data_IF_976417511016
#
_entry.id   IF_976417511016
#
_cell.length_a   1.000
_cell.length_b   1.000
_cell.length_c   1.000
_cell.angle_alpha   90.00
_cell.angle_beta   90.00
_cell.angle_gamma   90.00
#
_symmetry.space_group_name_H-M   'P 1'
#
loop_
_entity.id
_entity.type
_entity.pdbx_description
1 polymer ?
#
# COMPACT_ATOMS: atom_id res chain seq x y z
N UNK A 1 21.02 35.14 -52.12
CA UNK A 1 20.59 34.15 -51.22
C UNK A 1 19.17 34.96 -50.96
N UNK A 2 18.21 33.98 -51.58
CA UNK A 2 16.78 34.50 -51.65
C UNK A 2 15.97 34.23 -50.05
N UNK A 3 15.25 35.03 -49.52
CA UNK A 3 13.99 35.28 -48.55
C UNK A 3 13.69 34.03 -48.25
N UNK A 4 13.67 33.17 -49.39
CA UNK A 4 12.48 31.51 -49.34
C UNK A 4 12.92 30.83 -48.46
N UNK A 5 14.09 30.70 -47.83
CA UNK A 5 14.22 29.50 -46.61
C UNK A 5 14.16 30.08 -45.60
N UNK A 6 13.47 30.55 -45.12
CA UNK A 6 12.88 31.83 -43.51
C UNK A 6 11.48 30.76 -43.86
N UNK A 7 10.74 31.00 -44.05
CA UNK A 7 9.50 30.90 -44.30
C UNK A 7 8.89 29.23 -44.26
N UNK A 8 9.77 28.61 -45.15
CA UNK A 8 9.54 27.11 -44.78
C UNK A 8 10.09 26.29 -43.57
N UNK A 9 10.78 26.65 -42.87
CA UNK A 9 11.30 26.78 -41.33
C UNK A 9 9.91 27.38 -40.54
N UNK A 10 9.24 28.23 -40.33
CA UNK A 10 8.33 28.77 -39.46
C UNK A 10 6.98 27.77 -40.23
N UNK A 11 7.08 27.15 -40.93
CA UNK A 11 5.49 26.69 -41.25
C UNK A 11 5.80 25.08 -40.66
N UNK A 12 6.76 24.37 -40.53
CA UNK A 12 7.37 22.85 -39.72
C UNK A 12 7.19 23.15 -38.52
N UNK A 13 7.66 24.36 -38.07
CA UNK A 13 7.15 24.54 -36.29
C UNK A 13 5.65 24.34 -36.00
N UNK A 14 4.94 24.80 -37.08
CA UNK A 14 3.99 25.70 -36.22
C UNK A 14 2.76 24.28 -36.62
N UNK A 15 3.22 23.16 -36.78
CA UNK A 15 2.10 22.30 -36.76
C UNK A 15 2.50 20.71 -35.95
N UNK A 16 3.32 20.86 -34.92
CA UNK A 16 3.82 19.99 -33.50
C UNK A 16 2.78 20.45 -32.78
N UNK A 17 1.16 20.99 -33.27
CA UNK A 17 0.02 21.19 -31.99
C UNK A 17 0.25 19.46 -31.64
N UNK A 18 0.54 19.29 -30.03
CA UNK A 18 0.51 17.99 -28.96
C UNK A 18 -0.82 18.27 -28.86
N UNK A 19 -1.45 17.02 -29.86
CA UNK A 19 -2.34 16.37 -29.19
C UNK A 19 -2.16 15.54 -28.36
N UNK A 20 -2.05 16.24 -26.89
CA UNK A 20 -2.84 15.94 -25.88
C UNK A 20 -3.95 15.57 -26.00
N UNK A 21 -3.75 13.96 -26.54
CA UNK A 21 -5.11 13.32 -26.20
C UNK A 21 -5.28 13.29 -24.32
N UNK A 22 -6.44 13.73 -24.12
CA UNK A 22 -6.99 13.59 -22.78
C UNK A 22 -7.70 12.38 -22.41
N UNK A 23 -6.61 11.33 -22.48
CA UNK A 23 -7.25 9.74 -22.06
C UNK A 23 -8.32 9.80 -20.98
N UNK A 24 -9.67 9.54 -21.43
CA UNK A 24 -10.35 9.28 -20.63
C UNK A 24 -10.21 8.22 -19.81
N UNK A 25 -10.47 7.91 -18.31
CA UNK A 25 -9.84 7.04 -17.59
C UNK A 25 -11.48 6.34 -18.47
N UNK A 26 -11.44 4.92 -18.09
CA UNK A 26 -11.95 3.85 -18.97
C UNK A 26 -12.60 3.35 -17.43
N UNK A 27 -13.52 2.30 -18.07
CA UNK A 27 -14.21 1.41 -17.26
C UNK A 27 -13.79 0.08 -17.38
N UNK A 28 -13.25 -0.72 -17.56
CA UNK A 28 -12.59 -1.88 -17.64
C UNK A 28 -13.73 -3.24 -16.70
N UNK A 29 -14.24 -4.43 -16.93
CA UNK A 29 -15.15 -4.67 -16.24
C UNK A 29 -14.18 -6.44 -16.26
N UNK A 30 -14.28 -6.78 -14.71
CA UNK A 30 -14.07 -8.12 -14.59
C UNK A 30 -14.87 -9.12 -13.76
N UNK A 31 -15.12 -10.41 -14.52
CA UNK A 31 -16.08 -11.14 -13.88
C UNK A 31 -15.89 -13.08 -14.70
N UNK A 32 -15.46 -13.36 -13.15
CA UNK A 32 -14.96 -14.80 -13.27
C UNK A 32 -16.30 -15.74 -14.31
N UNK A 33 -17.19 -15.60 -14.22
CA UNK A 33 -17.68 -16.54 -15.62
C UNK A 33 -18.52 -15.58 -16.20
N UNK A 34 -18.68 -14.47 -16.22
CA UNK A 34 -18.61 -13.59 -17.73
C UNK A 34 -20.18 -13.75 -17.67
N UNK A 35 -20.53 -12.19 -18.99
CA UNK A 35 -19.97 -11.74 -19.79
C UNK A 35 -19.03 -10.19 -18.85
N UNK A 36 -17.43 -9.93 -19.12
CA UNK A 36 -17.00 -8.87 -18.93
C UNK A 36 -15.82 -8.70 -19.93
N UNK A 37 -15.38 -7.59 -19.48
CA UNK A 37 -13.74 -7.63 -20.59
C UNK A 37 -12.63 -8.52 -20.26
N UNK A 38 -12.60 -8.76 -19.21
CA UNK A 38 -11.68 -9.67 -18.78
C UNK A 38 -11.87 -10.70 -17.65
N UNK A 39 -11.63 -12.03 -17.37
CA UNK A 39 -12.14 -12.63 -16.21
C UNK A 39 -10.83 -12.64 -15.38
N UNK A 40 -10.02 -12.34 -15.02
CA UNK A 40 -8.79 -12.35 -14.32
C UNK A 40 -8.46 -10.97 -13.80
N UNK A 41 -8.35 -10.13 -12.42
CA UNK A 41 -8.15 -8.96 -12.27
C UNK A 41 -7.13 -8.98 -12.60
N UNK A 42 -6.12 -9.53 -12.74
CA UNK A 42 -4.82 -9.42 -12.86
C UNK A 42 -4.37 -9.01 -14.24
N UNK A 43 -5.00 -9.54 -15.32
CA UNK A 43 -4.96 -8.86 -16.98
C UNK A 43 -5.85 -7.73 -17.07
N UNK A 44 -6.89 -7.70 -16.12
CA UNK A 44 -7.42 -6.09 -16.75
C UNK A 44 -6.31 -5.14 -16.12
N UNK A 45 -6.03 -5.18 -15.19
CA UNK A 45 -4.85 -4.42 -14.41
C UNK A 45 -3.43 -4.35 -14.95
N UNK A 46 -3.00 -5.23 -15.46
CA UNK A 46 -2.34 -5.18 -16.83
C UNK A 46 -2.13 -4.62 -17.94
N UNK A 47 -3.59 -4.44 -18.44
CA UNK A 47 -4.34 -3.79 -19.57
C UNK A 47 -4.76 -1.96 -19.49
N UNK A 48 -4.56 -1.94 -18.03
CA UNK A 48 -5.39 -0.58 -17.90
C UNK A 48 -4.14 0.47 -17.85
N UNK A 49 -4.61 1.54 -17.96
CA UNK A 49 -3.98 3.10 -18.27
C UNK A 49 -4.05 3.37 -16.80
N UNK A 50 -3.51 4.21 -16.75
CA UNK A 50 -3.36 5.58 -15.54
C UNK A 50 -4.91 6.16 -15.29
N UNK A 51 -5.27 6.19 -13.95
CA UNK A 51 -6.41 6.65 -13.93
C UNK A 51 -7.87 5.95 -14.26
N UNK A 52 -7.52 4.40 -14.94
CA UNK A 52 -8.91 3.54 -15.30
C UNK A 52 -8.89 2.98 -13.92
N UNK A 53 -10.29 2.69 -14.13
CA UNK A 53 -11.10 1.83 -13.30
C UNK A 53 -11.48 0.69 -13.21
N UNK A 54 -10.96 -0.35 -12.59
CA UNK A 54 -11.25 -1.99 -13.26
C UNK A 54 -12.18 -2.44 -12.00
N UNK A 55 -13.33 -2.44 -12.27
CA UNK A 55 -14.54 -3.02 -11.83
C UNK A 55 -14.88 -4.16 -11.52
N UNK A 56 -14.26 -4.82 -10.52
CA UNK A 56 -14.92 -6.51 -10.61
C UNK A 56 -16.29 -6.88 -9.87
N UNK A 57 -16.94 -7.67 -10.51
CA UNK A 57 -18.20 -8.32 -10.25
C UNK A 57 -18.09 -9.36 -9.00
N UNK A 58 -19.53 -9.77 -8.44
CA UNK A 58 -19.32 -10.29 -7.48
C UNK A 58 -18.74 -11.74 -7.65
N UNK A 59 -18.19 -12.08 -7.14
CA UNK A 59 -17.08 -13.92 -7.34
C UNK A 59 -15.74 -13.92 -6.97
N UNK A 60 -15.09 -15.02 -7.26
CA UNK A 60 -14.05 -15.75 -6.62
C UNK A 60 -12.77 -15.42 -7.48
N UNK A 61 -11.85 -14.59 -7.75
CA UNK A 61 -10.59 -14.49 -8.12
C UNK A 61 -9.79 -14.75 -7.09
N UNK A 62 -8.68 -16.25 -8.48
CA UNK A 62 -7.31 -16.61 -8.16
C UNK A 62 -6.46 -15.59 -8.82
N UNK A 63 -5.26 -15.22 -7.87
CA UNK A 63 -4.33 -14.71 -8.30
C UNK A 63 -2.87 -15.13 -8.08
N UNK A 64 -2.57 -15.51 -9.38
CA UNK A 64 -0.88 -16.33 -9.79
C UNK A 64 0.20 -15.05 -9.15
N UNK A 65 1.32 -15.76 -9.13
CA UNK A 65 2.60 -15.09 -9.25
C UNK A 65 3.00 -14.35 -10.44
N UNK A 66 3.54 -13.15 -10.95
CA UNK A 66 4.03 -12.29 -11.94
C UNK A 66 5.52 -13.56 -12.01
N UNK A 67 6.24 -13.76 -12.92
CA UNK A 67 7.29 -14.86 -13.46
C UNK A 67 8.67 -13.96 -12.72
N UNK A 68 9.00 -12.62 -13.06
CA UNK A 68 9.92 -11.81 -12.38
C UNK A 68 10.13 -11.99 -10.91
N UNK A 69 9.20 -10.92 -10.54
CA UNK A 69 9.52 -11.06 -9.06
C UNK A 69 8.60 -11.60 -8.09
N UNK A 70 7.89 -11.89 -8.48
CA UNK A 70 7.16 -13.49 -7.87
C UNK A 70 5.56 -12.95 -7.30
N UNK A 71 5.50 -11.17 -7.27
CA UNK A 71 4.36 -11.08 -6.77
C UNK A 71 2.60 -10.96 -7.38
N UNK A 72 1.60 -10.79 -6.72
CA UNK A 72 0.07 -11.06 -7.10
C UNK A 72 -0.17 -9.69 -8.49
N UNK A 73 -1.28 -9.05 -7.67
CA UNK A 73 -1.44 -8.04 -8.87
C UNK A 73 -0.59 -6.78 -8.79
N UNK A 74 -0.04 -5.85 -9.66
CA UNK A 74 1.03 -4.44 -9.48
C UNK A 74 -0.57 -4.21 -9.42
N UNK A 75 -0.02 -2.50 -8.61
CA UNK A 75 -1.14 -1.92 -8.78
C UNK A 75 -0.43 -0.50 -9.47
N UNK A 76 -0.92 0.34 -10.07
CA UNK A 76 -0.84 1.49 -11.03
C UNK A 76 -1.29 2.68 -10.28
N UNK A 77 -0.29 4.31 -10.96
CA UNK A 77 -0.71 5.11 -11.07
C UNK A 77 -2.49 5.17 -11.33
N UNK A 78 -2.91 6.15 -10.12
CA UNK A 78 -4.65 6.81 -10.40
C UNK A 78 -5.00 5.57 -10.81
N UNK A 79 -5.11 4.37 -10.84
CA UNK A 79 -5.97 3.34 -11.01
C UNK A 79 -6.50 2.55 -9.68
N UNK A 80 -7.98 2.74 -10.16
CA UNK A 80 -8.94 2.45 -8.99
C UNK A 80 -9.20 0.72 -9.55
N UNK A 81 -9.14 -0.01 -8.78
CA UNK A 81 -9.42 -1.76 -8.37
C UNK A 81 -10.64 -1.39 -7.62
N UNK A 82 -11.90 -1.93 -7.87
CA UNK A 82 -12.99 -1.73 -7.40
C UNK A 82 -13.89 -2.80 -7.09
N UNK A 83 -14.29 -3.63 -5.89
CA UNK A 83 -15.36 -4.39 -6.44
C UNK A 83 -16.62 -4.15 -5.88
N UNK A 84 -17.54 -5.07 -6.09
CA UNK A 84 -18.82 -4.66 -6.00
C UNK A 84 -19.02 -4.87 -4.62
N UNK A 85 -18.52 -5.27 -3.67
CA UNK A 85 -18.36 -4.81 -2.20
C UNK A 85 -17.64 -5.94 -1.32
N UNK A 86 -17.15 -5.50 -0.38
CA UNK A 86 -16.59 -6.89 -0.07
C UNK A 86 -17.05 -7.95 0.41
N UNK A 87 -18.45 -8.41 0.99
CA UNK A 87 -19.48 -9.20 1.12
C UNK A 87 -19.60 -10.65 -0.04
N UNK A 88 -19.02 -9.53 -1.20
CA UNK A 88 -19.69 -10.22 -2.55
C UNK A 88 -18.14 -10.88 -3.16
N UNK A 89 -16.90 -10.00 -3.15
CA UNK A 89 -15.97 -9.71 -3.82
C UNK A 89 -14.42 -10.83 -3.19
N UNK A 90 -14.22 -12.02 -3.97
CA UNK A 90 -12.97 -12.45 -3.12
C UNK A 90 -11.78 -12.21 -3.66
N UNK A 91 -10.98 -12.25 -3.16
CA UNK A 91 -9.30 -12.52 -3.65
C UNK A 91 -8.30 -13.08 -3.02
N UNK A 92 -8.21 -14.40 -3.64
CA UNK A 92 -7.27 -15.46 -2.95
C UNK A 92 -5.96 -15.94 -3.87
N UNK A 93 -5.38 -16.50 -3.41
CA UNK A 93 -4.29 -16.94 -4.19
C UNK A 93 -4.46 -18.39 -5.25
N UNK A 94 -4.03 -18.40 -5.97
CA UNK A 94 -3.62 -19.67 -7.01
C UNK A 94 -2.52 -20.34 -6.16
N UNK A 95 -2.55 -21.61 -5.26
CA UNK A 95 -1.87 -22.14 -4.99
C UNK A 95 -0.78 -23.06 -5.64
N UNK A 96 -1.02 -23.11 -6.87
CA UNK A 96 -0.22 -23.83 -7.92
C UNK A 96 0.59 -23.07 -8.08
N UNK A 97 0.49 -21.38 -8.07
CA UNK A 97 1.60 -20.79 -8.70
C UNK A 97 1.87 -19.22 -7.49
N UNK A 98 1.81 -19.51 -6.36
CA UNK A 98 1.63 -18.62 -5.22
C UNK A 98 2.61 -17.24 -5.03
N UNK A 99 1.75 -16.52 -5.59
CA UNK A 99 2.49 -14.71 -5.43
C UNK A 99 3.07 -14.80 -3.71
N UNK A 100 4.00 -14.13 -3.61
CA UNK A 100 4.44 -13.13 -2.10
C UNK A 100 3.30 -12.79 -1.69
N UNK A 101 2.18 -11.71 -2.33
CA UNK A 101 1.37 -11.22 -2.01
C UNK A 101 0.35 -11.07 -3.02
N UNK A 102 -1.35 -10.81 -2.84
CA UNK A 102 -2.26 -10.60 -3.81
C UNK A 102 -2.05 -9.26 -4.24
N UNK A 103 -1.93 -8.23 -3.43
CA UNK A 103 -2.33 -6.55 -3.88
C UNK A 103 -0.51 -6.17 -3.71
N UNK A 104 0.14 -5.62 -4.43
CA UNK A 104 1.60 -5.18 -4.41
C UNK A 104 1.24 -3.12 -4.82
N UNK A 105 1.47 -2.63 -4.03
CA UNK A 105 1.78 -1.16 -4.59
C UNK A 105 3.21 -0.69 -4.47
N UNK A 106 4.04 -0.63 -5.25
CA UNK A 106 5.33 0.10 -5.44
C UNK A 106 5.15 1.33 -6.14
N UNK A 107 5.50 1.80 -4.84
CA UNK A 107 5.08 3.91 -5.01
C UNK A 107 3.68 4.40 -6.49
N UNK A 108 2.66 3.60 -6.64
CA UNK A 108 1.36 3.43 -7.10
C UNK A 108 0.86 4.77 -5.97
N UNK A 109 -0.18 5.63 -6.24
CA UNK A 109 -1.16 6.38 -5.67
C UNK A 109 -2.81 5.05 -6.35
N UNK A 110 -2.55 4.17 -6.73
CA UNK A 110 -4.01 3.29 -6.77
C UNK A 110 -4.60 3.29 -5.32
N UNK A 111 -5.87 2.66 -6.02
CA UNK A 111 -6.74 3.07 -5.18
C UNK A 111 -7.28 1.19 -5.39
N UNK A 112 -7.84 1.04 -3.99
CA UNK A 112 -8.54 -0.40 -3.94
C UNK A 112 -9.57 -0.78 -2.91
N UNK A 113 -11.06 -0.82 -3.69
CA UNK A 113 -11.98 -0.87 -2.51
C UNK A 113 -12.94 -1.82 -2.88
N UNK A 114 -13.38 -2.18 -1.64
CA UNK A 114 -14.79 -3.60 -1.71
C UNK A 114 -14.10 -4.92 -1.96
N UNK A 115 -12.92 -4.95 -1.58
CA UNK A 115 -12.63 -6.99 -1.57
C UNK A 115 -12.58 -7.35 -0.15
N UNK A 116 -13.13 -8.89 -0.26
CA UNK A 116 -12.05 -10.02 0.74
C UNK A 116 -11.12 -10.11 0.14
N UNK A 117 -10.28 -10.31 0.60
CA UNK A 117 -9.06 -11.02 0.79
C UNK A 117 -8.11 -12.28 1.67
N UNK A 118 -8.08 -13.17 1.70
CA UNK A 118 -7.53 -14.12 2.38
C UNK A 118 -6.11 -14.80 1.99
N UNK A 119 -5.05 -14.71 2.42
CA UNK A 119 -3.72 -15.71 2.12
C UNK A 119 -3.17 -16.11 3.62
N UNK A 120 -3.47 -17.30 3.73
CA UNK A 120 -2.83 -17.77 5.05
C UNK A 120 -1.16 -17.90 5.28
N UNK A 121 -0.82 -18.01 3.74
CA UNK A 121 0.53 -18.38 4.01
C UNK A 121 1.92 -17.52 3.30
N UNK A 122 0.54 -16.10 2.93
CA UNK A 122 1.54 -14.81 2.27
C UNK A 122 0.79 -13.42 2.65
N UNK A 123 1.05 -12.25 2.11
CA UNK A 123 0.51 -11.32 2.67
C UNK A 123 -0.80 -10.72 1.60
N UNK A 124 -1.69 -10.30 2.42
CA UNK A 124 -3.12 -9.71 1.55
C UNK A 124 -2.65 -8.53 0.46
N UNK A 125 -1.80 -7.74 1.04
CA UNK A 125 -0.99 -6.39 0.82
C UNK A 125 -0.20 -6.02 0.79
N UNK A 126 0.95 -6.06 0.18
CA UNK A 126 1.98 -4.89 0.56
C UNK A 126 2.41 -3.65 -0.32
N UNK A 127 3.10 -2.99 0.67
CA UNK A 127 3.02 -1.02 -0.27
C UNK A 127 4.51 -0.80 0.42
N UNK A 128 5.21 -0.79 -0.52
CA UNK A 128 6.36 -0.48 -1.26
C UNK A 128 6.73 1.14 -1.07
N UNK A 129 7.22 1.59 -0.34
CA UNK A 129 7.81 3.14 0.10
C UNK A 129 9.26 3.51 -0.57
N UNK A 130 10.05 2.83 -1.15
CA UNK A 130 11.06 2.39 -1.38
C UNK A 130 11.83 2.13 -2.48
N UNK A 131 13.23 2.39 -2.60
CA UNK A 131 13.78 1.39 -3.88
C UNK A 131 14.88 1.24 -3.54
N UNK A 132 15.51 -0.10 -3.53
CA UNK A 132 17.14 -0.15 -3.60
C UNK A 132 18.28 0.56 -4.57
N UNK A 133 18.45 1.45 -4.05
CA UNK A 133 20.01 2.08 -5.35
C UNK A 133 21.10 1.52 -4.70
N UNK A 134 22.24 2.04 -5.36
CA UNK A 134 23.14 1.69 -5.41
C UNK A 134 23.94 3.15 -5.01
N UNK A 135 24.59 3.38 -3.57
CA UNK A 135 24.99 4.49 -3.57
C UNK A 135 26.54 4.58 -3.95
N UNK A 136 27.04 5.92 -4.36
CA UNK A 136 28.60 6.18 -5.25
C UNK A 136 29.86 5.72 -4.68
N UNK A 137 29.65 4.84 -3.82
CA UNK A 137 30.67 3.42 -3.39
C UNK A 137 30.64 2.26 -3.80
N UNK A 138 29.41 2.46 -4.22
CA UNK A 138 28.71 0.87 -5.00
C UNK A 138 28.17 -0.74 -3.64
N UNK A 139 27.68 0.64 -2.79
CA UNK A 139 26.75 -0.01 -1.60
C UNK A 139 25.50 -0.20 -1.72
N UNK A 140 25.09 -1.28 -1.20
CA UNK A 140 23.34 -1.29 -1.79
C UNK A 140 22.33 -0.43 -0.41
N UNK A 141 21.75 0.74 -0.68
CA UNK A 141 20.95 1.49 0.15
C UNK A 141 19.27 1.60 -0.33
N UNK A 142 18.80 2.17 0.93
CA UNK A 142 17.65 1.53 0.39
C UNK A 142 16.99 3.37 0.59
N UNK A 143 16.38 3.76 -0.36
CA UNK A 143 15.81 5.06 -0.94
C UNK A 143 14.53 5.31 -0.58
N UNK A 144 14.21 6.73 -0.73
CA UNK A 144 12.68 7.25 -1.22
C UNK A 144 12.61 6.65 -2.48
N UNK A 145 11.05 6.25 -2.87
CA UNK A 145 10.85 6.67 -4.54
C UNK A 145 10.99 7.78 -4.54
N UNK A 146 11.52 7.70 -5.37
CA UNK A 146 11.38 9.23 -6.12
C UNK A 146 10.45 9.67 -6.72
N UNK A 147 9.29 8.68 -6.93
CA UNK A 147 7.96 8.87 -7.24
C UNK A 147 7.07 7.79 -6.56
N UNK A 148 7.21 8.21 -5.24
CA UNK A 148 6.12 7.92 -4.28
C UNK A 148 5.22 8.53 -4.29
N UNK A 149 3.83 7.70 -4.34
CA UNK A 149 2.48 8.45 -4.83
C UNK A 149 1.48 8.08 -3.50
N UNK A 150 1.09 8.28 -2.56
CA UNK A 150 0.59 7.27 -1.80
C UNK A 150 -0.49 6.67 -2.04
N UNK A 151 -1.05 5.68 -1.68
CA UNK A 151 -2.21 4.95 -2.49
C UNK A 151 -3.58 4.75 -1.06
N UNK A 152 -4.94 4.53 -1.57
CA UNK A 152 -5.98 4.28 -1.24
C UNK A 152 -6.31 3.10 -0.69
N UNK A 153 -6.59 2.87 0.05
CA UNK A 153 -6.98 1.60 1.18
C UNK A 153 -8.83 1.49 1.41
N UNK A 154 -9.62 1.24 0.60
CA UNK A 154 -10.64 1.39 1.48
C UNK A 154 -11.55 0.27 1.71
N UNK A 155 -12.89 0.21 2.41
CA UNK A 155 -13.79 -0.91 2.70
C UNK A 155 -13.06 -2.23 2.26
N UNK A 156 -12.61 -2.06 2.48
CA UNK A 156 -11.90 -3.75 2.52
C UNK A 156 -12.07 -4.89 3.63
N UNK A 157 -12.13 -6.31 3.25
CA UNK A 157 -12.30 -7.10 4.63
C UNK A 157 -10.76 -7.99 4.31
N UNK A 158 -9.98 -7.76 5.37
CA UNK A 158 -8.73 -8.73 4.75
C UNK A 158 -8.38 -9.94 6.15
N UNK A 159 -8.43 -11.28 6.04
CA UNK A 159 -8.93 -12.55 6.74
C UNK A 159 -8.12 -13.24 6.77
N UNK A 160 -7.28 -14.27 7.92
CA UNK A 160 -6.96 -15.27 7.50
C UNK A 160 -5.40 -15.45 6.98
N UNK A 161 -5.02 -14.28 6.78
CA UNK A 161 -3.66 -14.13 6.20
C UNK A 161 -2.47 -14.08 7.64
N UNK A 162 -1.36 -14.42 6.55
CA UNK A 162 0.17 -14.30 7.56
C UNK A 162 -0.03 -13.06 7.64
N UNK A 163 0.18 -11.63 6.92
CA UNK A 163 -0.04 -10.55 7.27
C UNK A 163 -0.94 -9.85 6.28
N UNK A 164 -2.02 -9.12 7.08
CA UNK A 164 -3.12 -8.81 6.31
C UNK A 164 -2.77 -6.97 5.28
N UNK A 165 -1.76 -6.41 5.70
CA UNK A 165 -1.52 -5.31 5.47
C UNK A 165 0.19 -5.08 5.69
N UNK A 166 1.41 -4.89 5.14
CA UNK A 166 2.70 -4.90 5.04
C UNK A 166 3.22 -3.74 4.52
N UNK A 167 3.87 -2.52 5.14
CA UNK A 167 4.03 -1.84 4.76
C UNK A 167 6.06 -1.63 4.81
N UNK A 168 6.48 -1.45 3.82
CA UNK A 168 7.94 -1.19 3.44
C UNK A 168 7.91 0.33 3.46
N UNK A 169 7.65 0.80 5.04
CA UNK A 169 8.13 2.25 5.30
C UNK A 169 9.46 2.93 5.28
N UNK A 170 9.20 4.28 4.28
CA UNK A 170 10.80 5.49 4.21
C UNK A 170 9.97 6.21 4.89
N UNK A 171 10.99 6.49 6.17
CA UNK A 171 10.78 7.85 7.27
C UNK A 171 11.10 8.86 6.47
N UNK A 172 10.16 10.45 6.64
CA UNK A 172 9.91 11.10 5.95
C UNK A 172 8.99 11.42 4.92
N UNK A 173 8.46 10.35 4.89
CA UNK A 173 7.38 10.41 3.27
C UNK A 173 5.86 9.71 4.65
N UNK A 174 5.26 10.94 3.81
CA UNK A 174 4.06 9.85 4.37
C UNK A 174 2.79 8.95 3.92
N UNK A 175 2.56 7.73 4.93
CA UNK A 175 1.73 6.90 4.26
C UNK A 175 0.52 7.50 3.54
N UNK A 176 -0.11 6.63 2.90
CA UNK A 176 -1.42 7.15 2.12
C UNK A 176 -2.59 6.65 3.31
N UNK A 177 -4.02 6.81 2.75
CA UNK A 177 -4.73 6.84 3.10
C UNK A 177 -5.35 5.03 3.73
N UNK A 178 -5.46 4.32 4.31
CA UNK A 178 -6.09 3.16 4.87
C UNK A 178 -7.03 3.47 5.93
N UNK A 179 -8.15 2.99 5.29
CA UNK A 179 -9.87 3.74 6.06
C UNK A 179 -10.61 2.72 5.94
N UNK A 180 -11.77 2.57 6.80
CA UNK A 180 -12.84 1.46 6.82
C UNK A 180 -12.58 0.07 6.64
N UNK A 181 -11.70 -0.08 6.61
CA UNK A 181 -11.06 -1.74 6.87
C UNK A 181 -11.46 -2.40 7.90
N UNK A 182 -11.92 -3.65 7.50
CA UNK A 182 -11.66 -4.63 8.60
C UNK A 182 -10.92 -5.68 8.52
N UNK A 183 -9.53 -5.94 9.54
CA UNK A 183 -8.99 -6.69 9.35
C UNK A 183 -8.90 -7.52 10.85
N UNK A 184 -8.90 -8.74 10.43
CA UNK A 184 -9.44 -9.75 11.96
C UNK A 184 -8.89 -11.10 11.54
N UNK A 185 -8.62 -11.80 12.16
CA UNK A 185 -7.95 -13.52 12.30
C UNK A 185 -6.74 -13.83 11.66
N UNK A 186 -5.90 -12.44 11.25
CA UNK A 186 -4.56 -12.48 10.79
C UNK A 186 -3.35 -13.26 11.82
N UNK A 187 -2.49 -13.47 11.26
CA UNK A 187 -0.76 -13.64 12.03
C UNK A 187 -1.07 -12.59 12.67
N UNK A 188 -0.67 -11.63 11.66
CA UNK A 188 -0.10 -10.02 11.86
C UNK A 188 -1.36 -9.19 10.78
N UNK A 189 -2.24 -7.96 11.68
CA UNK A 189 -3.13 -7.65 10.87
C UNK A 189 -2.16 -6.39 10.22
N UNK A 190 -1.49 -5.46 10.97
CA UNK A 190 -0.63 -4.37 10.17
C UNK A 190 0.86 -4.57 10.50
N UNK A 191 1.86 -4.56 9.56
CA UNK A 191 3.15 -4.90 9.77
C UNK A 191 3.69 -3.27 8.85
N UNK A 192 4.49 -2.42 10.01
CA UNK A 192 5.23 -1.70 9.40
C UNK A 192 6.94 -1.62 9.59
N UNK A 193 7.28 -2.21 8.81
CA UNK A 193 8.91 -2.34 8.20
C UNK A 193 9.24 -1.08 8.36
N UNK A 194 10.13 -0.82 8.79
CA UNK A 194 11.40 0.59 8.49
C UNK A 194 12.28 0.17 7.96
N UNK A 195 12.82 -0.23 6.74
CA UNK A 195 14.31 -0.53 6.20
C UNK A 195 15.40 0.16 6.80
N UNK A 196 16.35 -0.07 6.91
CA UNK A 196 17.90 0.45 6.88
C UNK A 196 17.98 1.80 5.60
N UNK A 197 17.42 2.94 6.08
CA UNK A 197 17.73 4.16 5.64
C UNK A 197 19.20 5.12 5.34
N UNK A 198 19.77 4.91 4.35
CA UNK A 198 21.20 5.53 4.75
C UNK A 198 20.90 6.96 5.14
N UNK A 199 20.98 7.56 5.77
CA UNK A 199 20.23 9.37 6.05
C UNK A 199 21.22 10.02 5.18
N UNK A 200 20.99 10.88 4.58
CA UNK A 200 21.35 11.69 3.82
C UNK A 200 22.33 12.90 4.82
N UNK A 201 21.76 12.88 6.19
CA UNK A 201 22.41 13.74 7.02
C UNK A 201 22.42 13.34 8.57
N UNK A 202 23.40 13.36 9.06
CA UNK A 202 23.52 12.90 10.45
C UNK A 202 23.15 13.69 11.69
N UNK A 203 22.14 13.56 11.94
CA UNK A 203 21.12 14.20 13.34
C UNK A 203 20.33 14.96 12.63
N UNK A 204 19.87 14.22 11.52
CA UNK A 204 18.27 14.85 11.00
C UNK A 204 17.35 14.03 11.22
N UNK A 205 16.01 14.62 11.97
CA UNK A 205 14.64 13.36 12.23
C UNK A 205 14.26 13.00 10.93
N UNK A 206 13.62 12.11 10.85
CA UNK A 206 12.71 11.59 9.85
C UNK A 206 11.77 10.58 10.52
N UNK A 207 10.26 11.81 10.86
CA UNK A 207 9.33 11.27 11.23
C UNK A 207 8.86 9.97 10.42
N UNK A 208 7.83 8.98 11.41
CA UNK A 208 6.96 8.45 10.41
C UNK A 208 5.37 9.07 10.62
N UNK A 209 5.25 9.28 9.76
CA UNK A 209 3.75 10.52 9.38
C UNK A 209 2.81 9.26 9.35
N UNK A 210 2.10 8.40 9.88
CA UNK A 210 0.98 8.08 9.75
C UNK A 210 -0.65 8.62 10.01
N UNK A 211 -0.39 10.32 9.79
CA UNK A 211 -1.28 11.32 10.36
C UNK A 211 -2.78 11.14 10.03
N UNK A 212 -3.29 10.28 9.02
CA UNK A 212 -4.18 10.43 8.35
C UNK A 212 -5.07 8.40 8.36
N UNK A 213 -4.20 7.82 9.29
CA UNK A 213 -4.21 6.58 9.55
C UNK A 213 -4.82 6.47 11.11
N UNK A 214 -5.92 5.59 11.25
CA UNK A 214 -6.13 5.57 12.90
C UNK A 214 -6.28 3.92 13.19
N UNK A 215 -5.39 3.44 13.99
CA UNK A 215 -4.93 1.88 14.16
C UNK A 215 -6.06 1.26 15.53
N UNK A 216 -6.87 1.83 15.73
CA UNK A 216 -8.06 0.70 16.81
C UNK A 216 -8.08 1.92 18.20
N UNK A 217 -7.45 2.60 19.00
CA UNK A 217 -7.80 2.83 19.74
C UNK A 217 -7.89 4.60 20.76
N UNK A 218 -8.97 5.08 20.99
CA UNK A 218 -8.18 6.88 21.48
C UNK A 218 -7.82 6.31 22.68
N UNK A 219 -7.59 5.42 23.48
CA UNK A 219 -7.42 5.06 24.72
C UNK A 219 -5.63 4.83 25.06
N UNK A 220 -4.76 5.66 25.46
CA UNK A 220 -3.75 5.39 24.87
C UNK A 220 -3.24 4.59 26.56
N UNK A 221 -3.45 4.21 27.45
CA UNK A 221 -3.74 3.36 28.38
C UNK A 221 -3.26 1.86 27.86
N UNK A 222 -4.41 1.85 26.83
CA UNK A 222 -4.68 0.38 26.09
C UNK A 222 -3.66 0.05 25.21
N UNK A 223 -3.04 1.65 25.08
CA UNK A 223 -1.83 0.86 23.61
C UNK A 223 -0.43 0.43 24.37
N UNK A 224 -0.79 1.19 25.80
CA UNK A 224 0.38 0.76 27.04
C UNK A 224 0.79 -0.47 27.23
N UNK A 225 -0.34 -0.90 27.80
CA UNK A 225 -0.78 -2.32 28.09
C UNK A 225 0.01 -3.32 27.46
N UNK A 226 -0.55 -3.38 25.54
CA UNK A 226 -0.21 -4.04 24.79
C UNK A 226 1.08 -3.99 24.15
N UNK A 227 1.89 -3.60 24.17
CA UNK A 227 3.18 -2.70 23.61
C UNK A 227 4.29 -4.05 24.49
N UNK A 228 4.81 -4.81 23.17
CA UNK A 228 5.56 -5.64 23.64
C UNK A 228 7.29 -5.14 22.75
N UNK A 229 8.06 -4.82 24.09
CA UNK A 229 9.45 -4.18 22.73
C UNK A 229 10.43 -5.20 23.11
N UNK A 230 11.03 -5.55 22.09
CA UNK A 230 12.50 -6.58 22.08
C UNK A 230 13.53 -5.50 21.24
N UNK A 231 14.62 -5.10 22.06
CA UNK A 231 15.33 -4.54 21.34
C UNK A 231 16.71 -5.54 21.34
N UNK A 232 17.06 -6.16 20.34
CA UNK A 232 18.43 -6.36 20.19
C UNK A 232 19.27 -5.39 19.46
N UNK A 233 20.82 -5.90 19.25
CA UNK A 233 21.97 -5.13 18.45
C UNK A 233 21.28 -4.65 16.95
N UNK A 234 20.51 -5.45 16.38
CA UNK A 234 19.97 -5.42 14.52
C UNK A 234 18.41 -5.19 14.30
N UNK A 235 17.99 -5.09 15.38
CA UNK A 235 16.28 -4.41 15.33
C UNK A 235 15.82 -4.09 16.30
N UNK A 236 14.98 -2.85 16.50
CA UNK A 236 14.14 -2.66 17.32
C UNK A 236 12.35 -3.10 16.98
N UNK A 237 11.72 -4.08 17.91
CA UNK A 237 10.39 -4.08 17.48
C UNK A 237 9.81 -4.20 18.63
N UNK A 238 8.51 -3.33 18.25
CA UNK A 238 7.31 -2.85 18.79
C UNK A 238 5.96 -3.98 18.43
N UNK A 239 5.54 -4.45 19.17
CA UNK A 239 4.89 -5.21 19.09
C UNK A 239 3.20 -4.70 19.63
N UNK A 240 2.40 -4.21 18.98
CA UNK A 240 1.13 -4.02 19.87
C UNK A 240 0.26 -5.51 19.64
N UNK A 241 -0.09 -6.17 21.02
CA UNK A 241 -1.13 -7.47 21.42
C UNK A 241 -2.38 -6.72 21.03
N UNK A 242 -3.49 -8.01 20.22
CA UNK A 242 -4.51 -7.90 20.33
C UNK A 242 -5.12 -6.71 21.65
N UNK A 243 -5.67 -5.98 21.28
CA UNK A 243 -6.41 -5.24 22.33
C UNK A 243 -7.54 -5.07 22.17
N UNK A 244 -8.18 -5.45 20.85
CA UNK A 244 -9.73 -5.39 20.67
C UNK A 244 -10.26 -7.04 19.70
N UNK A 245 -10.93 -7.99 20.96
CA UNK A 245 -11.05 -9.15 20.69
C UNK A 245 -12.33 -8.81 19.64
N UNK A 246 -13.32 -7.89 20.23
CA UNK A 246 -14.67 -7.81 19.34
C UNK A 246 -14.41 -6.19 17.83
N UNK A 247 -15.51 -6.39 17.08
CA UNK A 247 -15.23 -5.24 16.21
C UNK A 247 -15.72 -3.89 17.25
N UNK A 248 -15.00 -2.95 16.71
CA UNK A 248 -15.92 -1.65 17.32
C UNK A 248 -16.75 -0.95 16.45
N UNK A 249 -18.01 -0.89 17.24
CA UNK A 249 -19.46 -0.79 16.39
C UNK A 249 -19.71 0.74 16.59
N UNK A 250 -19.21 1.96 17.40
CA UNK A 250 -19.57 3.17 16.84
C UNK A 250 -18.15 3.88 17.59
N UNK A 251 -17.45 4.48 16.11
CA UNK A 251 -16.59 5.58 16.06
C UNK A 251 -17.13 6.93 16.29
N UNK A 252 -16.45 8.09 16.80
CA UNK A 252 -16.70 9.23 16.83
C UNK A 252 -16.05 9.09 15.90
N UNK A 253 -16.54 9.75 14.51
CA UNK A 253 -15.25 10.06 13.45
C UNK A 253 -15.00 11.51 13.28
N UNK A 254 -13.70 11.90 13.73
CA UNK A 254 -12.84 13.24 13.89
C UNK A 254 -12.77 13.10 12.35
N UNK A 255 -12.74 14.82 11.47
CA UNK A 255 -12.45 14.93 10.48
C UNK A 255 -11.15 14.78 10.23
N UNK A 256 -10.69 14.14 9.45
CA UNK A 256 -9.51 14.09 8.57
C UNK A 256 -9.04 12.73 9.27
N UNK A 257 -9.44 12.21 10.33
CA UNK A 257 -9.10 10.62 10.44
C UNK A 257 -9.53 9.07 9.94
N UNK A 258 -8.97 9.06 9.63
CA UNK A 258 -9.23 7.42 8.72
C UNK A 258 -9.15 6.34 9.66
N UNK A 259 -10.50 5.43 9.97
CA UNK A 259 -10.96 4.43 10.97
C UNK A 259 -10.02 3.04 10.60
N UNK A 260 -10.00 2.24 10.89
CA UNK A 260 -9.76 1.08 10.42
C UNK A 260 -10.11 -0.17 11.95
N UNK A 261 -11.08 -1.50 11.40
CA UNK A 261 -11.46 -1.98 12.42
C UNK A 261 -10.19 -3.42 12.40
N UNK A 262 -9.77 -3.38 13.22
CA UNK A 262 -8.38 -4.25 13.61
C UNK A 262 -8.33 -5.41 15.29
N UNK A 263 -8.84 -6.12 14.81
CA UNK A 263 -9.23 -7.08 16.19
C UNK A 263 -9.16 -8.66 15.69
N UNK A 264 -8.71 -9.42 17.04
CA UNK A 264 -8.87 -11.09 16.80
C UNK A 264 -7.76 -11.10 16.05
N UNK A 265 -6.63 -10.46 15.28
CA UNK A 265 -5.54 -10.89 14.89
C UNK A 265 -4.26 -11.47 16.04
N UNK A 266 -3.60 -12.85 15.63
CA UNK A 266 -2.40 -12.90 16.77
C UNK A 266 -1.78 -11.87 17.20
N UNK A 267 -1.24 -10.88 16.20
CA UNK A 267 -0.80 -9.62 16.44
C UNK A 267 -1.53 -8.43 15.78
N UNK A 268 -2.14 -7.38 16.54
CA UNK A 268 -2.85 -6.50 15.42
C UNK A 268 -2.24 -5.28 14.57
N UNK A 269 -0.94 -4.77 15.37
CA UNK A 269 0.08 -4.29 14.91
C UNK A 269 1.41 -4.50 15.52
N UNK A 270 2.43 -4.60 14.50
CA UNK A 270 3.86 -4.89 14.62
C UNK A 270 4.74 -3.79 13.87
N UNK A 271 5.33 -2.99 14.47
CA UNK A 271 6.82 -2.39 13.74
C UNK A 271 7.63 -2.62 14.43
N UNK A 272 8.69 -3.05 13.03
CA UNK A 272 10.19 -3.50 13.09
C UNK A 272 10.87 -2.40 13.01
N UNK A 273 11.82 -1.55 13.34
CA UNK A 273 12.77 -0.71 13.02
C UNK A 273 14.31 -1.63 12.90
N UNK A 274 14.65 -2.03 11.41
CA UNK A 274 16.00 -2.95 10.82
C UNK A 274 16.83 -2.24 10.86
N UNK A 275 17.83 -2.54 11.55
CA UNK A 275 19.18 -2.52 11.38
C UNK A 275 19.87 -0.76 11.18
N UNK A 276 19.64 -0.17 12.27
CA UNK A 276 19.08 1.23 12.27
C UNK A 276 20.60 1.56 13.66
N UNK A 277 21.17 2.46 13.28
CA UNK A 277 22.02 3.36 14.33
C UNK A 277 20.54 4.73 15.08
N UNK A 278 19.31 4.08 15.49
CA UNK A 278 18.48 4.84 15.36
C UNK A 278 19.24 5.52 16.79
N UNK A 279 19.61 6.87 16.88
CA UNK A 279 19.25 8.13 18.09
C UNK A 279 17.73 7.83 18.57
N UNK A 280 17.23 7.48 19.72
CA UNK A 280 15.94 6.83 19.80
C UNK A 280 14.84 8.20 19.53
N UNK A 281 14.22 7.50 18.12
CA UNK A 281 13.17 8.19 17.76
C UNK A 281 12.34 8.44 18.73
N UNK A 282 11.99 9.48 19.35
CA UNK A 282 11.59 10.34 20.36
C UNK A 282 10.27 9.55 20.32
N UNK A 283 10.02 8.45 21.30
CA UNK A 283 8.59 7.61 21.29
C UNK A 283 7.58 8.60 21.55
N UNK A 284 7.35 9.86 21.98
CA UNK A 284 5.79 10.88 21.70
C UNK A 284 5.83 11.38 20.59
N UNK A 285 6.39 11.51 19.62
CA UNK A 285 5.88 11.27 18.06
C UNK A 285 5.51 10.60 17.24
N UNK A 286 6.26 9.00 17.75
CA UNK A 286 5.18 8.06 17.35
C UNK A 286 4.06 7.91 17.76
N UNK A 287 3.75 8.00 19.52
CA UNK A 287 2.72 8.05 20.14
C UNK A 287 1.69 9.08 19.39
N UNK A 288 2.17 10.68 19.24
CA UNK A 288 1.36 11.39 19.11
C UNK A 288 0.54 11.16 17.20
N UNK A 289 1.01 10.50 16.82
CA UNK A 289 1.08 10.30 15.14
C UNK A 289 -0.16 9.06 15.43
N UNK A 290 0.37 8.48 16.25
CA UNK A 290 -1.01 7.12 16.62
C UNK A 290 -1.86 7.33 17.56
N UNK A 291 -2.56 9.14 17.24
CA UNK A 291 -3.65 9.04 17.85
C UNK A 291 -5.04 9.23 17.05
#
# INVERSE_FOLDING_TARGET
MSKGRIADVAAVLGAMVLFASTAMAATITVDDDGPADYSSIKEAVEAASEGDTVFVKPGTYTVTREPEYGRGIEMKEGLVLQGAGADSTFIKPDLSAPPWELIHFNSANGEIDGFTMSYPEGEAIFINMGAWQIDRMGGLTWVPSPNWAPPTITNNKIVNSRGAIVIYYNPGMRLGTINGNTITGNRTGILIAVPRVVQPERGTSYPLDFSWNWWGTAVEYEIERTLNFNVSSEAFIITWRPWLTEPISTFAEAPGVHYNNIYANQTNIQMGILWLEVEALSWGLVKSRFR
#
